data_IF_428367326037
#
_entry.id   IF_428367326037
#
_cell.length_a   1.000
_cell.length_b   1.000
_cell.length_c   1.000
_cell.angle_alpha   90.00
_cell.angle_beta   90.00
_cell.angle_gamma   90.00
#
_symmetry.space_group_name_H-M   'P 1'
#
loop_
_entity.id
_entity.type
_entity.pdbx_description
1 polymer ?
#
# COMPACT_ATOMS: atom_id res chain seq x y z
N UNK A 1 -23.08 -17.81 12.03
CA UNK A 1 -23.44 -17.03 11.29
C UNK A 1 -22.06 -17.02 10.08
N UNK A 2 -22.22 -17.16 8.63
CA UNK A 2 -20.42 -17.14 7.98
C UNK A 2 -20.02 -16.16 7.34
N UNK A 3 -18.76 -16.52 7.75
CA UNK A 3 -17.91 -15.18 7.91
C UNK A 3 -16.74 -15.80 7.02
N UNK A 4 -16.87 -16.06 5.96
CA UNK A 4 -16.23 -16.73 4.59
C UNK A 4 -16.08 -15.27 3.62
N UNK A 5 -15.36 -14.47 4.26
CA UNK A 5 -15.24 -13.32 2.74
C UNK A 5 -14.54 -13.74 1.24
N UNK A 6 -14.56 -15.01 1.52
CA UNK A 6 -14.18 -15.44 0.07
C UNK A 6 -13.96 -16.88 -0.54
N UNK A 7 -14.57 -16.97 -1.89
CA UNK A 7 -14.46 -17.97 -2.48
C UNK A 7 -13.78 -17.91 -4.01
N UNK A 8 -13.05 -19.11 -4.86
CA UNK A 8 -12.73 -18.89 -5.89
C UNK A 8 -12.36 -20.27 -6.79
N UNK A 9 -12.19 -20.46 -7.65
CA UNK A 9 -11.79 -21.58 -8.48
C UNK A 9 -10.84 -21.10 -9.66
N UNK A 10 -10.51 -22.33 -10.44
CA UNK A 10 -9.54 -21.96 -11.81
C UNK A 10 -8.48 -20.76 -11.58
N UNK A 11 -8.80 -19.93 -12.80
CA UNK A 11 -7.88 -18.86 -13.11
C UNK A 11 -8.71 -17.58 -12.37
N UNK A 12 -9.33 -17.75 -11.63
CA UNK A 12 -10.65 -16.98 -11.12
C UNK A 12 -10.58 -14.98 -11.10
N UNK A 13 -9.43 -14.78 -11.29
CA UNK A 13 -8.63 -13.72 -11.20
C UNK A 13 -8.41 -13.01 -9.65
N UNK A 14 -8.05 -11.55 -9.51
CA UNK A 14 -7.17 -11.11 -8.78
C UNK A 14 -6.98 -10.85 -7.26
N UNK A 15 -8.03 -11.65 -6.37
CA UNK A 15 -8.37 -11.63 -5.08
C UNK A 15 -8.12 -10.32 -4.24
N UNK A 16 -8.84 -9.25 -4.92
CA UNK A 16 -9.15 -8.24 -4.37
C UNK A 16 -11.25 -7.92 -4.63
N UNK A 17 -11.88 -8.93 -4.31
CA UNK A 17 -13.04 -9.09 -3.85
C UNK A 17 -13.86 -8.45 -3.17
N UNK A 18 -14.96 -8.55 -3.70
CA UNK A 18 -15.70 -7.98 -2.41
C UNK A 18 -16.30 -8.44 -1.25
N UNK A 19 -16.25 -7.94 -0.29
CA UNK A 19 -16.18 -8.50 1.41
C UNK A 19 -15.22 -8.18 1.91
N UNK A 20 -14.15 -7.30 1.32
CA UNK A 20 -13.15 -7.40 1.95
C UNK A 20 -12.46 -5.83 1.60
N UNK A 21 -11.12 -5.48 2.38
CA UNK A 21 -10.23 -4.49 2.35
C UNK A 21 -9.80 -4.20 1.06
N UNK A 22 -9.39 -4.81 0.69
CA UNK A 22 -8.88 -5.10 -0.59
C UNK A 22 -9.80 -4.70 -1.57
N UNK A 23 -11.00 -4.98 -1.90
CA UNK A 23 -12.00 -4.53 -2.84
C UNK A 23 -11.77 -2.75 -3.22
N UNK A 24 -11.63 -2.31 -1.66
CA UNK A 24 -11.76 -0.40 -1.80
C UNK A 24 -10.63 -0.07 -2.11
N UNK A 25 -9.50 -0.49 -1.94
CA UNK A 25 -8.06 -0.12 -2.32
C UNK A 25 -7.93 -0.13 -3.84
N UNK A 26 -9.22 -1.14 -4.65
CA UNK A 26 -9.11 -1.26 -6.07
C UNK A 26 -9.39 0.46 -6.36
N UNK A 27 -10.08 1.02 -5.94
CA UNK A 27 -11.02 2.72 -6.59
C UNK A 27 -10.19 3.57 -5.36
N UNK A 28 -9.31 3.93 -5.25
CA UNK A 28 -8.36 4.44 -4.29
C UNK A 28 -6.95 4.77 -5.42
N UNK A 29 -5.90 5.70 -5.52
CA UNK A 29 -4.69 5.81 -5.67
C UNK A 29 -4.10 6.45 -4.65
N UNK A 30 -3.52 5.36 -3.57
CA UNK A 30 -2.98 6.27 -2.61
C UNK A 30 -1.85 6.93 -2.69
N UNK A 31 -1.23 8.04 -2.11
CA UNK A 31 -0.05 8.93 -2.52
C UNK A 31 0.35 8.87 -0.53
N UNK A 32 1.78 8.91 -0.94
CA UNK A 32 2.56 8.93 0.02
C UNK A 32 3.01 10.86 0.27
N UNK A 33 2.87 11.19 1.38
CA UNK A 33 3.58 12.30 1.40
C UNK A 33 4.60 12.36 2.87
N UNK A 34 5.92 13.12 2.71
CA UNK A 34 7.24 13.26 3.68
C UNK A 34 6.90 14.77 3.91
N UNK A 35 6.80 15.43 4.98
CA UNK A 35 8.26 16.60 5.63
C UNK A 35 8.82 16.73 6.36
N UNK A 36 9.72 17.50 6.39
CA UNK A 36 11.44 17.32 6.93
C UNK A 36 11.22 18.46 7.69
N UNK A 37 10.96 18.44 9.27
CA UNK A 37 11.13 20.07 9.34
C UNK A 37 12.23 20.47 9.46
N UNK A 38 13.64 19.87 9.98
CA UNK A 38 14.54 19.76 9.88
C UNK A 38 15.84 19.40 9.11
N UNK A 39 15.23 19.71 7.68
CA UNK A 39 16.47 19.25 6.29
C UNK A 39 17.96 19.54 6.53
N UNK A 40 18.76 18.43 5.92
CA UNK A 40 20.52 18.70 6.24
C UNK A 40 20.51 19.99 5.26
N UNK A 41 21.43 20.58 5.57
CA UNK A 41 21.63 21.89 4.92
C UNK A 41 22.83 21.56 4.22
N UNK A 42 22.98 20.51 4.14
CA UNK A 42 24.89 20.31 3.11
C UNK A 42 24.83 19.29 2.70
N UNK A 43 25.06 18.76 1.61
CA UNK A 43 24.80 17.01 0.62
C UNK A 43 25.86 16.24 1.23
N UNK A 44 27.09 16.28 1.87
CA UNK A 44 28.29 15.28 2.05
C UNK A 44 27.86 14.64 3.25
N UNK A 45 28.17 13.11 3.12
CA UNK A 45 28.05 12.15 3.55
C UNK A 45 29.21 11.86 4.86
N UNK A 46 28.99 11.10 6.13
CA UNK A 46 30.11 11.05 7.00
C UNK A 46 31.31 10.13 6.52
N UNK A 47 30.81 9.07 5.37
CA UNK A 47 32.30 8.64 5.25
C UNK A 47 33.07 8.99 4.18
N UNK A 48 32.54 10.00 3.72
CA UNK A 48 33.57 11.02 2.22
C UNK A 48 34.83 11.52 2.88
N UNK A 49 35.40 11.18 4.09
CA UNK A 49 36.63 11.96 4.82
C UNK A 49 37.66 10.77 4.98
#
# INVERSE_FOLDING_TARGET
>A
MPRQPFGGSRASGTNDKAGSLLNIQRWTSPRAIKETWDAPAHIGYPHMG
#
